data_IF_493938036172
#
_entry.id   IF_493938036172
#
_cell.length_a   1.000
_cell.length_b   1.000
_cell.length_c   1.000
_cell.angle_alpha   90.00
_cell.angle_beta   90.00
_cell.angle_gamma   90.00
#
_symmetry.space_group_name_H-M   'P 1'
#
loop_
_entity.id
_entity.type
_entity.pdbx_description
1 polymer ?
#
# COMPACT_ATOMS: atom_id res chain seq x y z
N UNK A 1 32.40 -11.64 10.46
CA UNK A 1 32.79 -10.59 9.25
C UNK A 1 31.26 -11.00 8.78
N UNK A 2 30.51 -9.61 9.32
CA UNK A 2 29.06 -9.47 8.96
C UNK A 2 29.07 -8.56 7.19
N UNK A 3 28.65 -9.57 5.94
CA UNK A 3 28.38 -8.99 5.21
C UNK A 3 28.10 -7.73 4.77
N UNK A 4 29.50 -6.49 4.49
CA UNK A 4 28.32 -5.19 4.36
C UNK A 4 27.53 -5.72 2.84
N UNK A 5 26.04 -5.77 3.20
CA UNK A 5 25.00 -5.32 2.49
C UNK A 5 25.20 -4.52 1.35
N UNK A 6 25.28 -4.76 0.04
CA UNK A 6 24.69 -3.58 -1.08
C UNK A 6 23.90 -2.71 -0.92
N UNK A 7 23.93 -1.68 -0.85
CA UNK A 7 22.96 -0.27 -0.92
C UNK A 7 22.15 -0.93 -1.76
N UNK A 8 20.78 -0.73 -1.24
CA UNK A 8 19.79 -1.02 -2.50
C UNK A 8 19.37 0.44 -3.61
N UNK A 9 20.13 0.08 -4.50
CA UNK A 9 19.89 1.27 -5.48
C UNK A 9 18.85 1.26 -6.05
N UNK A 10 17.93 2.19 -5.61
CA UNK A 10 16.47 2.87 -5.50
C UNK A 10 16.74 3.77 -7.01
N UNK A 11 17.89 3.75 -7.55
CA UNK A 11 17.37 4.83 -8.89
C UNK A 11 17.99 4.16 -10.29
N UNK A 12 17.73 2.16 -9.75
CA UNK A 12 18.21 1.45 -10.81
C UNK A 12 16.97 1.11 -11.86
N UNK A 13 16.19 1.25 -13.15
CA UNK A 13 15.09 0.26 -13.94
C UNK A 13 15.53 -1.14 -13.27
N UNK A 14 14.47 -1.59 -12.96
CA UNK A 14 13.98 -3.31 -12.40
C UNK A 14 13.36 -3.94 -13.96
N UNK A 15 13.14 -5.14 -14.14
CA UNK A 15 12.49 -6.06 -14.77
C UNK A 15 11.45 -6.77 -13.14
N UNK A 16 10.87 -7.50 -13.73
CA UNK A 16 9.07 -7.67 -13.05
C UNK A 16 10.04 -8.88 -11.85
N UNK A 17 10.77 -9.74 -12.58
CA UNK A 17 11.30 -11.01 -12.21
C UNK A 17 12.13 -9.89 -10.60
N UNK A 18 13.21 -8.98 -11.09
CA UNK A 18 14.11 -8.44 -9.97
C UNK A 18 13.09 -7.68 -8.85
N UNK A 19 12.07 -6.70 -9.11
CA UNK A 19 11.23 -6.45 -8.92
C UNK A 19 10.71 -7.27 -7.76
N UNK A 20 10.18 -8.49 -8.06
CA UNK A 20 9.52 -9.40 -7.31
C UNK A 20 10.49 -9.90 -6.42
N UNK A 21 11.34 -10.47 -7.28
CA UNK A 21 12.53 -11.12 -6.11
C UNK A 21 12.92 -10.03 -4.31
N UNK A 22 13.31 -8.74 -5.35
CA UNK A 22 13.82 -7.51 -4.26
C UNK A 22 12.84 -7.32 -2.88
N UNK A 23 11.59 -7.39 -3.49
CA UNK A 23 10.45 -6.81 -2.55
C UNK A 23 10.31 -8.25 -1.61
N UNK A 24 10.10 -9.25 -2.46
CA UNK A 24 10.15 -10.41 -1.45
C UNK A 24 11.21 -10.65 -0.71
N UNK A 25 11.92 -10.51 -1.10
CA UNK A 25 13.71 -10.34 -0.01
C UNK A 25 13.76 -9.56 0.69
N UNK A 26 13.45 -8.86 0.57
CA UNK A 26 13.21 -7.09 1.34
C UNK A 26 12.06 -8.01 2.50
N UNK A 27 10.80 -7.71 2.38
CA UNK A 27 9.86 -7.80 3.18
C UNK A 27 10.14 -9.53 4.11
N UNK A 28 10.73 -10.65 3.23
CA UNK A 28 11.07 -11.32 4.34
C UNK A 28 12.21 -11.01 5.40
N UNK A 29 13.41 -10.20 4.87
CA UNK A 29 14.16 -10.07 5.10
C UNK A 29 14.11 -9.29 6.98
N UNK A 30 13.31 -7.99 6.71
CA UNK A 30 12.70 -7.24 7.87
C UNK A 30 11.00 -7.63 8.09
N UNK A 31 10.21 -8.94 8.09
CA UNK A 31 8.95 -8.90 8.12
C UNK A 31 8.65 -8.48 9.65
N UNK A 32 9.15 -8.89 10.43
CA UNK A 32 8.95 -7.99 11.92
C UNK A 32 8.38 -6.80 11.72
N UNK A 33 9.48 -5.82 11.58
CA UNK A 33 9.23 -4.23 11.25
C UNK A 33 8.11 -3.86 10.17
N UNK A 34 8.05 -4.56 9.21
CA UNK A 34 6.96 -4.20 8.20
C UNK A 34 5.91 -4.62 8.21
N UNK A 35 5.41 -5.89 8.94
CA UNK A 35 4.34 -6.35 9.37
C UNK A 35 4.07 -5.30 10.92
N UNK A 36 4.49 -5.12 11.68
CA UNK A 36 4.32 -4.03 12.91
C UNK A 36 3.64 -2.81 12.19
N UNK A 37 4.36 -2.43 11.44
CA UNK A 37 4.17 -0.84 10.59
C UNK A 37 2.79 -0.79 9.87
N UNK A 38 2.10 -2.11 9.61
CA UNK A 38 0.99 -2.35 8.85
C UNK A 38 0.05 -2.39 9.83
N UNK A 39 0.39 -3.49 10.96
CA UNK A 39 -0.69 -3.97 12.00
C UNK A 39 -0.93 -3.04 12.78
N UNK A 40 -0.39 -2.04 13.30
CA UNK A 40 -0.48 -0.59 13.89
C UNK A 40 -1.98 0.12 13.32
N UNK A 41 -1.67 -0.13 11.71
CA UNK A 41 -2.83 0.84 10.92
C UNK A 41 -4.02 -0.33 10.76
N UNK A 42 -4.17 -1.46 10.33
CA UNK A 42 -4.94 -2.61 10.40
C UNK A 42 -5.68 -3.17 11.30
N UNK A 43 -4.82 -3.40 12.30
CA UNK A 43 -6.10 -3.84 13.08
C UNK A 43 -6.50 -3.55 14.02
N UNK A 44 -6.84 -1.66 14.47
CA UNK A 44 -7.73 -0.83 14.56
C UNK A 44 -8.50 -0.53 14.10
N UNK A 45 -8.55 -0.42 12.81
CA UNK A 45 -9.59 -0.07 11.69
C UNK A 45 -10.78 -1.15 11.27
N UNK A 46 -9.67 -2.62 10.65
CA UNK A 46 -10.45 -3.76 11.13
C UNK A 46 -10.98 -3.87 12.09
N UNK A 47 -10.86 -3.84 13.38
CA UNK A 47 -11.39 -4.20 14.86
C UNK A 47 -13.11 -3.39 14.73
N UNK A 48 -12.54 -2.11 14.54
CA UNK A 48 -13.36 -1.30 14.34
C UNK A 48 -14.41 -1.13 13.59
N UNK A 49 -14.28 -1.53 12.00
CA UNK A 49 -15.21 -2.02 11.13
C UNK A 49 -15.73 -3.10 11.39
N UNK A 50 -15.31 -4.11 11.66
CA UNK A 50 -15.84 -5.71 11.57
C UNK A 50 -17.00 -5.78 13.07
N UNK A 51 -16.59 -4.54 14.10
CA UNK A 51 -17.25 -4.53 15.65
C UNK A 51 -18.34 -3.94 15.03
N UNK A 52 -17.97 -2.79 14.22
CA UNK A 52 -19.48 -1.82 13.91
C UNK A 52 -20.57 -3.00 12.94
N UNK A 53 -19.92 -3.59 12.27
CA UNK A 53 -20.42 -4.81 11.60
C UNK A 53 -21.61 -5.26 12.33
N UNK A 54 -20.76 -6.34 13.31
CA UNK A 54 -21.00 -7.45 13.97
C UNK A 54 -22.15 -6.81 14.84
N UNK A 55 -22.11 -5.67 15.39
CA UNK A 55 -22.94 -4.90 16.42
C UNK A 55 -24.49 -4.76 15.70
N UNK A 56 -24.49 -4.44 14.38
CA UNK A 56 -25.18 -3.74 13.63
C UNK A 56 -26.16 -5.05 13.43
N UNK A 57 -25.51 -6.29 12.80
CA UNK A 57 -26.07 -7.77 12.55
C UNK A 57 -26.95 -7.90 14.05
N UNK A 58 -26.53 -8.10 15.08
CA UNK A 58 -26.61 -8.49 16.36
C UNK A 58 -28.24 -7.78 16.82
N UNK A 59 -28.29 -6.04 16.60
CA UNK A 59 -28.96 -5.62 16.42
C UNK A 59 -30.69 -6.28 15.59
N UNK A 60 -29.82 -6.37 14.07
CA UNK A 60 -30.94 -6.78 13.44
C UNK A 60 -31.95 -7.36 13.76
N UNK A 61 -30.82 -9.32 13.77
CA UNK A 61 -31.35 -10.10 14.50
C UNK A 61 -32.22 -9.86 16.15
N UNK A 62 -32.25 -9.31 16.96
CA UNK A 62 -32.67 -8.85 17.78
C UNK A 62 -34.21 -8.12 17.12
N UNK A 63 -34.62 -7.61 16.25
CA UNK A 63 -35.06 -6.96 15.86
C UNK A 63 -35.37 -5.32 16.65
N UNK A 64 -34.40 -4.91 16.77
CA UNK A 64 -34.34 -3.61 17.29
C UNK A 64 -34.60 -2.32 16.52
N UNK A 65 -34.19 -2.40 14.82
CA UNK A 65 -33.73 -1.72 13.91
C UNK A 65 -35.39 -1.98 13.03
N UNK A 66 -36.43 -1.43 12.61
CA UNK A 66 -37.35 -1.16 11.85
C UNK A 66 -37.16 -1.53 10.36
N UNK A 67 -38.06 -2.81 9.97
CA UNK A 67 -37.42 -2.87 8.40
C UNK A 67 -37.02 -2.63 6.98
N UNK A 68 -37.65 -1.29 7.59
CA UNK A 68 -37.66 -0.10 6.22
C UNK A 68 -36.13 0.70 6.25
N UNK A 69 -35.47 1.03 7.35
CA UNK A 69 -33.90 1.25 7.69
C UNK A 69 -32.96 0.04 7.44
N UNK A 70 -33.29 -1.06 7.51
CA UNK A 70 -32.60 -1.95 7.90
C UNK A 70 -32.27 -2.79 6.07
N UNK A 71 -32.59 -1.86 4.68
CA UNK A 71 -32.14 -2.72 3.51
C UNK A 71 -30.88 -1.63 2.77
N UNK A 72 -31.65 -0.22 2.64
CA UNK A 72 -30.32 0.18 2.42
C UNK A 72 -29.43 0.81 3.14
N UNK A 73 -29.55 1.16 4.52
CA UNK A 73 -28.10 1.47 5.39
C UNK A 73 -27.23 0.15 5.49
N UNK A 74 -27.33 -1.27 5.56
CA UNK A 74 -25.89 -1.44 5.74
C UNK A 74 -25.30 -1.59 4.37
N UNK A 75 -25.83 -1.78 2.87
CA UNK A 75 -25.25 -1.12 1.69
C UNK A 75 -24.21 -0.12 1.17
N UNK A 76 -24.82 0.73 1.64
CA UNK A 76 -24.32 1.88 1.58
C UNK A 76 -23.13 2.17 2.78
N UNK A 77 -23.54 2.17 4.26
CA UNK A 77 -22.31 1.56 4.85
C UNK A 77 -21.11 0.60 4.83
N UNK A 78 -21.77 -0.46 3.94
CA UNK A 78 -20.64 -1.09 3.23
C UNK A 78 -19.79 -1.13 2.29
N UNK A 79 -20.50 -0.12 1.83
CA UNK A 79 -19.48 0.32 0.27
C UNK A 79 -18.53 1.43 0.69
N UNK A 80 -19.02 2.31 2.00
CA UNK A 80 -18.47 2.80 2.40
C UNK A 80 -16.91 2.92 3.19
N UNK A 81 -17.20 1.75 4.18
CA UNK A 81 -16.22 0.50 4.74
C UNK A 81 -15.53 0.21 4.05
N UNK A 82 -16.07 -0.92 3.44
CA UNK A 82 -15.15 -1.28 1.71
C UNK A 82 -14.03 -0.30 1.27
N UNK A 83 -14.71 1.43 0.76
CA UNK A 83 -14.01 2.37 0.26
C UNK A 83 -12.97 2.66 1.29
N UNK A 84 -12.95 2.95 2.61
CA UNK A 84 -12.30 3.49 3.61
C UNK A 84 -11.08 2.06 3.64
N UNK A 85 -11.28 0.69 3.99
CA UNK A 85 -10.31 -0.30 3.75
C UNK A 85 -8.99 -0.89 2.65
N UNK A 86 -10.12 -0.28 0.98
CA UNK A 86 -9.36 -0.61 -0.45
C UNK A 86 -8.35 0.63 -0.18
N UNK A 87 -8.77 1.56 0.51
CA UNK A 87 -8.00 3.18 -0.08
C UNK A 87 -7.48 4.17 0.99
N UNK A 88 -7.84 4.42 2.46
CA UNK A 88 -7.12 4.87 3.69
C UNK A 88 -6.02 3.82 3.94
N UNK A 89 -6.47 2.45 4.32
CA UNK A 89 -5.60 1.67 4.88
C UNK A 89 -4.07 1.51 3.75
N UNK A 90 -4.65 0.88 2.82
CA UNK A 90 -3.00 0.45 1.90
C UNK A 90 -2.23 2.44 2.03
N UNK A 91 -2.87 3.05 1.93
CA UNK A 91 -2.11 4.56 1.20
C UNK A 91 -1.48 5.23 3.21
N UNK A 92 -2.09 4.61 4.04
CA UNK A 92 -1.11 5.06 5.55
C UNK A 92 -0.38 3.77 5.68
N UNK A 93 -0.56 2.30 5.24
CA UNK A 93 0.83 1.56 5.19
C UNK A 93 1.77 1.73 4.03
N UNK A 94 1.62 2.49 3.19
CA UNK A 94 2.46 2.68 2.05
C UNK A 94 3.39 3.79 2.68
N UNK A 95 3.03 4.88 2.91
CA UNK A 95 3.33 5.98 4.09
C UNK A 95 4.53 5.42 4.43
N UNK A 96 4.29 4.59 5.60
CA UNK A 96 5.44 4.36 6.05
C UNK A 96 6.31 3.23 5.92
N UNK A 97 5.89 2.41 4.78
CA UNK A 97 6.52 1.24 3.92
C UNK A 97 7.92 2.37 3.42
N UNK A 98 7.44 2.84 2.65
CA UNK A 98 7.92 4.19 1.84
C UNK A 98 8.88 4.48 2.76
N UNK A 99 8.83 5.08 3.99
CA UNK A 99 10.29 5.56 4.45
C UNK A 99 10.85 4.34 5.23
N UNK A 100 10.36 3.55 5.41
CA UNK A 100 11.40 1.91 5.99
C UNK A 100 11.98 2.04 4.76
N UNK A 101 11.84 1.30 3.58
CA UNK A 101 12.65 1.18 2.49
C UNK A 101 14.01 2.21 2.11
N UNK A 102 13.25 3.75 2.53
CA UNK A 102 14.04 4.94 2.26
C UNK A 102 15.54 4.63 3.09
N UNK A 103 14.97 4.29 4.44
CA UNK A 103 16.14 3.80 5.41
C UNK A 103 16.64 2.79 5.38
N UNK A 104 15.97 1.79 4.84
CA UNK A 104 17.23 0.63 4.44
C UNK A 104 18.15 0.75 3.67
N UNK A 105 17.61 1.43 2.15
CA UNK A 105 17.80 1.79 0.76
C UNK A 105 19.60 2.92 0.93
N UNK A 106 19.17 3.25 2.44
CA UNK A 106 20.04 4.42 2.26
C UNK A 106 21.68 3.76 3.68
N UNK A 107 21.24 2.28 3.68
CA UNK A 107 22.04 1.56 4.92
C UNK A 107 21.76 1.98 6.20
N UNK A 108 20.79 2.64 6.45
CA UNK A 108 20.24 3.23 7.90
C UNK A 108 19.36 1.85 8.70
N UNK A 109 19.48 1.77 9.99
CA UNK A 109 18.51 0.88 10.86
C UNK A 109 17.01 1.66 10.51
N UNK A 110 16.18 1.00 9.91
CA UNK A 110 14.69 1.79 9.77
C UNK A 110 14.09 1.55 11.64
N UNK A 111 13.40 2.50 11.90
CA UNK A 111 13.29 2.31 13.04
C UNK A 111 11.74 2.93 13.29
N UNK A 112 10.83 2.13 13.93
CA UNK A 112 9.24 2.00 13.54
C UNK A 112 9.17 3.29 14.70
N UNK A 113 9.36 3.35 15.54
CA UNK A 113 9.34 4.84 16.04
C UNK A 113 8.94 6.18 14.81
N UNK A 114 9.94 6.51 13.97
CA UNK A 114 10.34 7.01 13.49
C UNK A 114 9.65 7.32 12.37
N UNK A 115 9.30 5.99 11.35
CA UNK A 115 7.99 5.81 10.75
C UNK A 115 6.97 5.92 10.78
N UNK A 116 6.05 5.93 11.87
CA UNK A 116 4.82 5.94 12.60
C UNK A 116 4.88 7.28 12.83
N UNK A 117 6.05 8.30 13.36
CA UNK A 117 5.95 10.01 13.83
C UNK A 117 5.48 10.74 12.40
N UNK A 118 6.46 10.07 11.14
CA UNK A 118 6.60 10.58 10.10
C UNK A 118 4.63 10.28 9.43
N UNK A 119 4.63 8.95 9.76
CA UNK A 119 2.98 8.62 9.11
C UNK A 119 2.15 9.73 9.46
N UNK A 120 2.48 10.12 11.21
CA UNK A 120 1.67 11.49 11.50
C UNK A 120 1.49 12.59 10.58
N UNK A 121 2.71 12.63 10.61
CA UNK A 121 3.29 14.49 9.95
C UNK A 121 2.83 14.11 7.99
N UNK A 122 2.52 12.79 7.30
CA UNK A 122 1.94 12.78 6.23
C UNK A 122 0.36 12.67 5.51
N UNK A 123 0.03 12.59 7.45
CA UNK A 123 -1.75 11.57 7.84
C UNK A 123 -2.62 12.67 6.89
N UNK A 124 -2.56 14.35 7.22
CA UNK A 124 -2.99 15.01 6.16
C UNK A 124 -2.88 15.57 5.08
N UNK A 125 -2.29 15.14 4.20
CA UNK A 125 -1.71 15.38 2.82
C UNK A 125 -1.83 14.10 2.19
N UNK A 126 -1.17 13.13 2.50
CA UNK A 126 -2.49 11.55 2.12
C UNK A 126 -3.47 11.72 2.31
N UNK A 127 -4.23 11.82 3.44
CA UNK A 127 -5.65 11.99 3.69
C UNK A 127 -6.22 12.73 2.49
N UNK A 128 -6.03 13.15 1.61
CA UNK A 128 -6.85 14.46 0.91
C UNK A 128 -6.37 13.69 -0.69
N UNK A 129 -5.11 13.15 -0.74
CA UNK A 129 -4.71 12.12 -1.86
C UNK A 129 -5.79 10.93 -2.06
N UNK A 130 -5.80 10.51 -0.93
CA UNK A 130 -6.90 9.33 -0.37
C UNK A 130 -8.20 9.40 -1.14
N UNK A 131 -8.49 11.01 -0.47
CA UNK A 131 -10.13 11.48 -0.97
C UNK A 131 -10.35 11.72 -2.17
N UNK A 132 -9.61 12.48 -2.97
CA UNK A 132 -9.54 12.53 -4.46
C UNK A 132 -9.59 11.42 -5.20
N UNK A 133 -8.41 10.43 -5.10
CA UNK A 133 -8.41 9.57 -5.42
C UNK A 133 -9.76 8.71 -5.15
N UNK A 134 -10.09 8.16 -4.25
CA UNK A 134 -11.49 7.93 -3.90
C UNK A 134 -12.62 8.27 -4.94
N UNK A 135 -12.88 9.40 -4.67
CA UNK A 135 -14.10 9.76 -5.44
C UNK A 135 -13.97 9.59 -6.73
N UNK A 136 -12.79 10.02 -7.35
CA UNK A 136 -12.22 10.26 -8.87
C UNK A 136 -12.50 8.74 -9.35
N UNK A 137 -11.71 7.43 -8.68
CA UNK A 137 -11.81 6.35 -8.91
C UNK A 137 -13.60 5.50 -9.06
N UNK A 138 -14.19 5.85 -8.19
CA UNK A 138 -15.37 6.01 -7.51
C UNK A 138 -16.59 6.56 -8.51
N UNK A 139 -16.60 7.22 -8.88
CA UNK A 139 -16.78 8.23 -10.10
C UNK A 139 -16.83 7.61 -11.32
N UNK A 140 -15.77 6.81 -11.22
CA UNK A 140 -15.20 6.69 -12.89
C UNK A 140 -15.97 4.79 -12.93
N UNK A 141 -15.65 4.08 -12.21
CA UNK A 141 -16.54 3.12 -11.93
C UNK A 141 -18.08 3.34 -11.72
N UNK A 142 -18.66 4.05 -11.16
CA UNK A 142 -20.35 4.66 -11.38
C UNK A 142 -20.25 4.89 -12.72
N UNK A 143 -19.95 5.23 -13.65
CA UNK A 143 -20.47 5.79 -14.86
C UNK A 143 -19.56 4.37 -15.88
N UNK A 144 -18.52 3.98 -15.70
CA UNK A 144 -18.25 2.90 -16.57
C UNK A 144 -16.75 2.52 -15.73
N UNK A 145 -17.15 0.77 -15.83
CA UNK A 145 -15.91 -0.09 -15.60
C UNK A 145 -14.43 0.21 -15.89
N UNK A 146 -14.50 0.80 -17.53
CA UNK A 146 -13.34 1.16 -18.33
C UNK A 146 -12.59 1.88 -17.73
N UNK A 147 -13.02 3.12 -17.31
CA UNK A 147 -12.56 4.31 -16.71
C UNK A 147 -12.11 4.65 -15.45
N UNK A 148 -13.09 3.37 -14.53
CA UNK A 148 -12.43 3.72 -13.36
C UNK A 148 -11.43 2.38 -13.12
N UNK A 149 -11.27 1.69 -13.92
CA UNK A 149 -9.65 0.86 -14.36
C UNK A 149 -8.93 1.77 -14.49
N UNK A 150 -8.89 2.63 -15.89
CA UNK A 150 -8.17 2.88 -16.00
C UNK A 150 -7.30 4.57 -15.47
N UNK A 151 -8.31 4.87 -14.31
CA UNK A 151 -7.71 6.02 -13.54
C UNK A 151 -7.05 5.53 -11.76
N UNK A 152 -7.68 4.30 -11.68
CA UNK A 152 -7.17 3.72 -10.68
C UNK A 152 -5.35 3.29 -11.05
N UNK A 153 -5.34 2.46 -12.11
CA UNK A 153 -4.24 2.57 -12.64
C UNK A 153 -3.36 3.58 -12.51
N UNK A 154 -3.71 4.33 -12.95
CA UNK A 154 -2.98 5.91 -13.73
C UNK A 154 -2.64 6.85 -11.96
N UNK A 155 -3.64 6.22 -11.24
CA UNK A 155 -3.29 7.22 -9.25
C UNK A 155 -2.63 6.22 -8.34
N UNK A 156 -2.74 4.73 -9.13
CA UNK A 156 -2.23 4.30 -7.70
C UNK A 156 -1.13 4.64 -6.99
N UNK A 157 0.14 5.44 -7.55
CA UNK A 157 0.92 5.63 -7.00
C UNK A 157 1.10 7.14 -6.17
N UNK A 158 -0.50 7.34 -6.00
CA UNK A 158 -0.31 9.12 -5.44
C UNK A 158 0.31 9.32 -3.65
N UNK A 159 0.08 7.82 -3.45
CA UNK A 159 0.35 8.41 -1.88
C UNK A 159 1.77 7.78 -1.76
N UNK A 160 2.74 7.40 -2.42
CA UNK A 160 4.20 7.26 -2.68
C UNK A 160 4.72 8.55 -3.59
N UNK A 161 3.37 9.49 -4.21
CA UNK A 161 4.11 10.82 -4.59
C UNK A 161 4.17 11.80 -3.85
N UNK A 162 2.96 11.66 -2.91
CA UNK A 162 2.81 11.99 -1.70
C UNK A 162 3.84 12.60 -0.51
N UNK A 163 4.76 11.44 -0.54
CA UNK A 163 5.61 10.83 0.55
C UNK A 163 7.16 11.24 0.11
N UNK A 164 7.29 10.57 -1.12
CA UNK A 164 8.45 10.49 -1.91
C UNK A 164 8.94 12.04 -2.41
N UNK A 165 8.09 12.93 -2.89
CA UNK A 165 8.65 13.95 -3.71
C UNK A 165 7.28 15.11 -3.40
N UNK A 166 7.13 14.92 -2.06
CA UNK A 166 5.92 15.96 -1.20
C UNK A 166 5.43 17.15 -1.99
N UNK A 167 4.29 16.50 -2.86
CA UNK A 167 3.35 16.51 -3.84
C UNK A 167 1.95 16.72 -2.58
N UNK A 168 0.91 17.33 -2.61
CA UNK A 168 -0.25 17.02 -2.11
C UNK A 168 -1.25 17.35 -2.99
N UNK A 169 -2.65 16.57 -2.35
CA UNK A 169 -3.46 16.46 -3.19
C UNK A 169 -3.81 16.49 -4.36
N UNK A 170 -4.40 17.35 -5.46
CA UNK A 170 -4.18 16.85 -7.01
C UNK A 170 -3.21 17.02 -7.10
N UNK A 171 -1.68 17.39 -6.33
CA UNK A 171 -0.39 17.28 -7.18
C UNK A 171 0.13 16.35 -7.09
N UNK A 172 -0.11 14.91 -5.92
CA UNK A 172 0.74 13.93 -6.04
C UNK A 172 -0.49 13.02 -7.13
N UNK A 173 -1.27 13.28 -7.50
CA UNK A 173 -2.50 12.64 -8.43
C UNK A 173 -1.83 12.77 -9.49
N UNK A 174 -1.53 13.86 -9.84
CA UNK A 174 -1.03 14.33 -11.06
C UNK A 174 0.69 13.67 -11.44
N UNK A 175 1.66 13.91 -10.86
CA UNK A 175 2.86 13.17 -10.42
C UNK A 175 2.79 11.73 -10.69
N UNK A 176 1.49 11.10 -9.64
CA UNK A 176 1.50 9.19 -10.07
C UNK A 176 1.36 9.80 -11.56
N UNK A 177 0.18 10.02 -12.18
CA UNK A 177 -0.21 9.94 -13.38
C UNK A 177 0.95 10.94 -14.36
N UNK A 178 1.50 10.94 -14.27
CA UNK A 178 3.13 11.54 -15.25
C UNK A 178 4.31 10.35 -14.66
N UNK A 179 3.82 9.75 -14.38
CA UNK A 179 4.51 7.98 -13.42
C UNK A 179 4.16 6.94 -14.42
N UNK A 180 2.68 6.78 -14.58
CA UNK A 180 2.40 5.90 -15.39
C UNK A 180 1.93 6.07 -16.97
N UNK A 181 2.09 7.37 -17.05
CA UNK A 181 2.46 7.74 -18.66
C UNK A 181 3.19 7.26 -19.62
N UNK A 182 2.60 6.37 -20.78
CA UNK A 182 3.37 5.73 -21.66
C UNK A 182 3.39 4.62 -21.36
N UNK A 183 3.55 4.35 -20.32
CA UNK A 183 3.79 2.72 -19.54
C UNK A 183 2.32 1.82 -18.97
N UNK A 184 1.87 2.88 -18.75
CA UNK A 184 0.28 2.13 -18.13
C UNK A 184 -0.06 0.71 -18.43
N UNK A 185 0.05 0.14 -19.49
CA UNK A 185 0.22 -1.70 -19.43
C UNK A 185 0.86 -2.06 -18.40
N UNK A 186 2.31 -1.82 -18.59
CA UNK A 186 3.34 -2.68 -17.44
C UNK A 186 3.07 -2.23 -16.33
N UNK A 187 1.92 -0.82 -15.61
CA UNK A 187 2.27 -0.95 -14.70
C UNK A 187 0.66 -2.20 -14.36
N UNK A 188 -0.05 -1.86 -15.15
CA UNK A 188 -1.45 -2.76 -14.87
C UNK A 188 -1.04 -4.02 -14.65
N UNK A 189 -0.32 -4.59 -15.58
CA UNK A 189 0.16 -6.35 -15.54
C UNK A 189 1.07 -6.42 -14.35
N UNK A 190 1.72 -5.32 -14.04
CA UNK A 190 2.50 -5.25 -12.51
C UNK A 190 1.56 -5.47 -11.72
N UNK A 191 0.47 -5.08 -11.37
CA UNK A 191 -0.48 -4.42 -10.45
C UNK A 191 -0.93 -5.80 -10.72
N UNK A 192 -1.42 -6.26 -11.59
CA UNK A 192 -2.40 -7.47 -11.82
C UNK A 192 -1.48 -9.00 -11.42
N UNK A 193 -0.27 -8.83 -11.20
CA UNK A 193 0.41 -10.10 -10.99
C UNK A 193 0.27 -9.74 -9.35
N UNK A 194 1.14 -8.85 -9.02
CA UNK A 194 1.02 -8.62 -7.33
C UNK A 194 -0.28 -9.37 -6.76
N UNK A 195 -1.43 -8.42 -7.37
CA UNK A 195 -2.71 -8.65 -6.79
C UNK A 195 -2.92 -10.28 -6.56
N UNK A 196 -2.77 -10.82 -7.86
CA UNK A 196 -3.07 -12.36 -8.03
C UNK A 196 -1.88 -12.92 -7.17
N UNK A 197 -0.90 -12.90 -7.06
CA UNK A 197 0.30 -13.77 -6.02
C UNK A 197 -0.49 -13.34 -4.03
N UNK A 198 -1.09 -11.99 -4.05
CA UNK A 198 -1.97 -11.03 -2.58
C UNK A 198 -2.78 -11.82 -2.77
N UNK A 199 -3.80 -12.68 -3.15
CA UNK A 199 -4.88 -13.42 -3.83
C UNK A 199 -4.72 -14.72 -3.39
N UNK A 200 -3.65 -15.17 -4.19
CA UNK A 200 -3.25 -16.95 -3.61
C UNK A 200 -3.13 -16.65 -1.78
N UNK A 201 -1.67 -15.57 -1.73
CA UNK A 201 -1.43 -15.99 -0.64
C UNK A 201 -2.25 -15.78 0.81
N UNK A 202 -3.13 -14.97 0.43
CA UNK A 202 -4.28 -14.23 1.16
C UNK A 202 -5.65 -15.82 1.37
N UNK A 203 -5.87 -16.83 0.43
CA UNK A 203 -6.95 -17.66 -0.37
C UNK A 203 -6.12 -19.00 1.17
N UNK A 204 -4.36 -18.91 0.74
CA UNK A 204 -3.98 -20.47 1.30
C UNK A 204 -4.08 -20.26 3.00
N UNK A 205 -3.16 -18.77 3.19
CA UNK A 205 -3.47 -18.59 4.60
C UNK A 205 -5.38 -18.46 5.61
N UNK A 206 -5.98 -18.22 4.58
CA UNK A 206 -7.36 -18.02 4.91
C UNK A 206 -7.85 -19.21 5.47
N UNK A 207 -7.66 -20.22 4.26
CA UNK A 207 -7.76 -21.60 5.19
C UNK A 207 -7.34 -22.56 6.05
N UNK A 208 -5.78 -21.84 6.36
CA UNK A 208 -5.12 -22.30 7.35
C UNK A 208 -5.66 -21.63 8.60
N UNK A 209 -6.13 -20.53 8.74
CA UNK A 209 -6.68 -19.78 9.51
C UNK A 209 -7.80 -20.70 9.83
N UNK A 210 -9.16 -21.08 8.81
CA UNK A 210 -10.35 -22.01 9.03
C UNK A 210 -9.39 -22.94 9.72
N UNK A 211 -9.22 -24.28 9.52
CA UNK A 211 -8.33 -25.43 10.31
C UNK A 211 -8.13 -24.98 11.12
N UNK A 212 -7.14 -24.25 11.65
CA UNK A 212 -6.73 -23.71 13.28
C UNK A 212 -8.39 -23.43 13.91
N UNK A 213 -8.63 -22.64 13.49
CA UNK A 213 -9.86 -22.19 14.63
C UNK A 213 -11.41 -23.25 14.33
N UNK A 214 -11.43 -24.17 13.75
CA UNK A 214 -12.11 -25.49 13.92
C UNK A 214 -11.64 -26.16 14.85
N UNK A 215 -10.69 -26.34 15.17
CA UNK A 215 -9.68 -27.22 16.24
C UNK A 215 -9.86 -26.64 17.59
N UNK A 216 -9.69 -25.27 17.85
CA UNK A 216 -9.87 -24.42 19.06
C UNK A 216 -10.91 -24.67 20.29
N UNK A 217 -12.09 -23.92 19.23
CA UNK A 217 -13.48 -24.07 19.49
C UNK A 217 -14.28 -22.81 20.10
N UNK A 218 -13.21 -21.49 19.47
CA UNK A 218 -13.90 -19.88 19.85
C UNK A 218 -13.35 -19.63 18.58
N UNK A 219 -14.82 -19.95 17.55
CA UNK A 219 -14.83 -19.86 16.08
C UNK A 219 -14.63 -18.69 16.00
N UNK A 220 -15.54 -17.15 16.73
CA UNK A 220 -15.29 -16.01 16.14
C UNK A 220 -13.93 -15.27 15.91
N UNK A 221 -13.79 -15.10 17.91
CA UNK A 221 -12.24 -14.65 18.10
C UNK A 221 -10.89 -14.77 17.27
N UNK A 222 -11.09 -16.30 16.81
CA UNK A 222 -10.11 -17.09 15.88
C UNK A 222 -10.64 -16.60 14.89
N UNK A 223 -11.26 -16.42 14.08
CA UNK A 223 -11.49 -15.60 12.79
C UNK A 223 -11.27 -14.12 12.18
N UNK A 224 -11.54 -13.25 13.92
CA UNK A 224 -11.41 -12.14 13.77
C UNK A 224 -9.92 -11.93 13.66
N UNK A 225 -8.85 -12.44 14.76
CA UNK A 225 -7.68 -12.23 14.55
C UNK A 225 -6.84 -13.15 13.40
N UNK A 226 -7.64 -13.88 12.76
CA UNK A 226 -6.98 -14.47 11.97
C UNK A 226 -7.53 -13.47 10.30
N UNK A 227 -8.58 -12.45 10.55
CA UNK A 227 -8.48 -11.92 9.21
C UNK A 227 -7.77 -10.88 9.39
N UNK A 228 -7.66 -10.25 10.48
CA UNK A 228 -6.77 -9.25 10.94
C UNK A 228 -4.91 -9.48 10.61
N UNK A 229 -4.57 -10.48 10.74
CA UNK A 229 -3.27 -11.13 10.41
C UNK A 229 -3.12 -11.03 9.05
N UNK A 230 -3.89 -11.78 7.96
CA UNK A 230 -4.33 -11.81 7.19
C UNK A 230 -4.32 -10.60 6.19
N UNK A 231 -5.03 -9.69 6.24
CA UNK A 231 -4.91 -8.03 6.11
C UNK A 231 -3.79 -7.31 6.29
N UNK A 232 -3.05 -7.79 7.58
CA UNK A 232 -1.90 -7.01 7.83
C UNK A 232 -0.76 -7.63 6.86
N UNK A 233 -0.37 -9.06 6.77
CA UNK A 233 0.67 -9.40 6.08
C UNK A 233 0.56 -9.06 4.45
N UNK A 234 -0.73 -8.74 3.89
CA UNK A 234 -1.62 -9.02 2.47
C UNK A 234 -0.91 -7.13 1.75
N UNK A 235 -1.23 -6.57 3.01
CA UNK A 235 -1.35 -5.02 2.94
C UNK A 235 0.28 -4.77 2.79
N UNK A 236 0.91 -5.12 3.84
CA UNK A 236 2.43 -5.03 4.03
C UNK A 236 3.37 -5.24 2.95
N UNK A 237 2.73 -6.58 2.46
CA UNK A 237 3.34 -6.78 0.72
C UNK A 237 3.13 -5.78 -0.49
N UNK A 238 1.68 -5.74 -0.57
CA UNK A 238 1.25 -5.06 -1.24
C UNK A 238 2.05 -3.24 -1.22
N UNK A 239 2.11 -2.82 -0.28
CA UNK A 239 3.09 -1.56 0.38
C UNK A 239 4.53 -1.68 -0.24
N UNK A 240 5.43 -2.63 -0.14
CA UNK A 240 6.45 -3.11 -0.34
C UNK A 240 7.06 -3.09 -1.77
N UNK A 241 6.12 -4.26 -2.52
CA UNK A 241 6.22 -3.73 -4.07
C UNK A 241 5.61 -3.35 -4.56
N UNK A 242 4.51 -2.20 -4.02
CA UNK A 242 4.05 -1.00 -4.42
C UNK A 242 5.20 -0.03 -4.82
N UNK A 243 5.92 0.09 -3.61
CA UNK A 243 6.94 1.05 -3.38
C UNK A 243 8.18 0.93 -4.22
N UNK A 244 8.96 -0.20 -4.40
CA UNK A 244 10.00 -0.66 -5.39
C UNK A 244 9.31 -0.26 -6.66
N UNK A 245 8.15 -0.52 -6.95
CA UNK A 245 7.65 -0.09 -8.15
C UNK A 245 7.34 1.39 -9.02
N UNK A 246 7.33 2.13 -7.71
CA UNK A 246 7.24 3.77 -7.77
C UNK A 246 8.48 4.32 -7.85
N UNK A 247 9.21 3.83 -7.48
CA UNK A 247 11.12 4.13 -7.51
C UNK A 247 12.12 3.41 -8.79
N UNK A 248 10.92 1.96 -9.29
CA UNK A 248 11.40 1.80 -10.79
C UNK A 248 10.44 2.18 -12.01
N UNK A 249 9.48 3.08 -11.63
CA UNK A 249 8.78 3.91 -12.41
C UNK A 249 9.68 5.34 -12.29
N UNK A 250 10.08 5.92 -11.68
CA UNK A 250 10.58 7.13 -11.21
C UNK A 250 11.78 6.98 -11.67
N UNK A 251 12.68 6.22 -11.71
CA UNK A 251 14.29 5.48 -12.12
C UNK A 251 14.17 5.65 -13.67
N UNK A 252 13.00 4.74 -14.59
CA UNK A 252 12.88 5.04 -15.82
C UNK A 252 12.40 6.16 -16.30
N UNK A 253 12.09 7.41 -15.65
CA UNK A 253 11.89 8.76 -16.14
C UNK A 253 12.84 9.78 -15.56
N UNK A 254 13.68 8.98 -14.99
CA UNK A 254 14.76 10.03 -14.28
C UNK A 254 15.70 10.83 -15.64
N UNK A 255 15.90 10.21 -16.34
CA UNK A 255 16.56 11.07 -17.91
C UNK A 255 15.89 11.77 -18.51
N UNK A 256 13.80 11.94 -18.39
CA UNK A 256 13.22 12.90 -18.66
C UNK A 256 13.02 14.08 -17.55
N UNK A 257 13.45 13.88 -16.13
CA UNK A 257 13.11 15.28 -15.69
C UNK A 257 14.25 16.18 -15.08
N UNK A 258 14.59 17.28 -16.39
CA UNK A 258 15.70 18.62 -16.09
C UNK A 258 15.72 18.59 -14.31
N UNK A 259 16.80 18.17 -13.89
CA UNK A 259 16.51 18.72 -11.99
C UNK A 259 17.44 17.58 -11.02
N UNK A 260 17.23 16.43 -11.81
CA UNK A 260 18.67 15.32 -10.87
C UNK A 260 19.82 15.47 -12.31
N UNK A 261 20.86 16.32 -11.41
CA UNK A 261 21.92 16.64 -12.22
C UNK A 261 22.78 14.58 -11.95
N UNK A 262 23.18 14.38 -13.20
CA UNK A 262 24.19 13.54 -12.98
C UNK A 262 25.40 13.72 -12.04
N UNK A 263 25.76 12.83 -11.26
CA UNK A 263 26.69 13.02 -10.66
C UNK A 263 28.02 13.42 -11.63
N UNK A 264 28.78 14.79 -10.96
CA UNK A 264 29.47 15.23 -11.80
C UNK A 264 30.76 14.55 -11.98
N UNK A 265 31.13 14.35 -13.75
CA UNK A 265 32.23 13.35 -13.44
C UNK A 265 33.35 13.41 -12.42
N UNK A 266 33.81 12.13 -12.50
CA UNK A 266 34.91 12.36 -11.07
C UNK A 266 36.09 13.38 -11.81
N UNK A 267 36.42 14.31 -10.87
CA UNK A 267 37.41 14.83 -10.36
C UNK A 267 38.89 14.72 -10.96
N UNK A 268 38.85 15.28 -12.22
CA UNK A 268 40.38 15.07 -13.03
C UNK A 268 41.68 16.12 -12.69
N UNK A 269 41.96 15.74 -11.24
CA UNK A 269 42.91 16.64 -10.93
C UNK A 269 43.85 17.57 -11.73
N UNK A 270 44.40 19.14 -11.66
CA UNK A 270 45.06 19.65 -12.62
C UNK A 270 46.23 18.92 -12.86
N UNK A 271 47.11 18.02 -14.00
CA UNK A 271 48.11 17.91 -13.94
C UNK A 271 49.41 18.61 -14.07
N UNK A 272 50.23 18.44 -12.84
CA UNK A 272 51.54 18.98 -13.02
C UNK A 272 52.18 18.47 -13.49
N UNK A 273 52.58 19.49 -14.89
CA UNK A 273 53.79 19.56 -15.65
C UNK A 273 55.07 19.20 -14.29
#
# INVERSE_FOLDING_TARGET
>A
MMGRVSPIDLGRPRDLGDLLGLSLGLWFRHLPLFFALAFVVVAPVVLLVDGVWAGTLDDVEAGTLDDVEAADAPVAAGLVSTLLQLTVVPALVTAMHVIAVQDIARGESPSFGRALRSAFAVLVPVGLVVVLYALAVGLGFLALIVPGLWLSVRWYFGAQAAVVDDSRGVGALRRSGELVDGTWWRVAGILFVLGLLGMIVSGVLAALVGVVVGVVGDADAGIAVGNVLLQTLAVSWTAVAGTLLYFDLRARKAPAFPGAEAPERPWVGPSRA
#
